data_IF_096130172191
#
_entry.id   IF_096130172191
#
_cell.length_a   1.000
_cell.length_b   1.000
_cell.length_c   1.000
_cell.angle_alpha   90.00
_cell.angle_beta   90.00
_cell.angle_gamma   90.00
#
_symmetry.space_group_name_H-M   'P 1'
#
loop_
_entity.id
_entity.type
_entity.pdbx_description
1 polymer ?
#
# COMPACT_ATOMS: atom_id res chain seq x y z
N UNK A 1 14.32 20.54 10.82
CA UNK A 1 12.89 20.43 9.76
C UNK A 1 12.40 19.08 9.35
N UNK A 2 11.51 18.94 10.01
CA UNK A 2 10.98 17.82 9.85
C UNK A 2 9.64 18.23 8.36
N UNK A 3 9.73 17.66 7.09
CA UNK A 3 8.75 17.93 6.12
C UNK A 3 7.41 17.30 7.03
N UNK A 4 6.31 18.95 7.41
CA UNK A 4 5.19 18.74 6.57
C UNK A 4 4.15 17.74 6.56
N UNK A 5 3.01 18.33 6.74
CA UNK A 5 1.69 17.19 7.04
C UNK A 5 1.34 16.13 5.98
N UNK A 6 1.60 14.72 6.65
CA UNK A 6 1.62 13.74 6.20
C UNK A 6 0.80 13.68 4.57
N UNK A 7 1.95 12.89 3.46
CA UNK A 7 0.99 13.23 2.38
C UNK A 7 -0.39 12.59 1.95
N UNK A 8 -1.71 13.47 2.56
CA UNK A 8 -2.56 12.44 2.37
C UNK A 8 -2.92 12.43 0.51
N UNK A 9 -3.25 11.02 0.50
CA UNK A 9 -3.22 10.57 -0.79
C UNK A 9 -4.75 10.04 -0.90
N UNK A 10 -5.35 10.29 -2.52
CA UNK A 10 -6.52 10.42 -2.53
C UNK A 10 -6.67 8.87 -3.43
N UNK A 11 -8.07 8.69 -3.53
CA UNK A 11 -8.91 7.08 -4.06
C UNK A 11 -8.33 7.33 -5.74
N UNK A 12 -8.17 6.22 -6.06
CA UNK A 12 -7.02 6.44 -7.48
C UNK A 12 -6.18 6.61 -7.87
N UNK A 13 -5.22 6.93 -6.83
CA UNK A 13 -3.73 7.24 -7.24
C UNK A 13 -2.94 5.89 -7.24
N UNK A 14 -2.06 6.23 -7.53
CA UNK A 14 -1.24 4.66 -7.73
C UNK A 14 0.25 4.70 -6.90
N UNK A 15 0.45 3.76 -5.76
CA UNK A 15 1.52 4.18 -4.96
C UNK A 15 2.15 2.80 -4.84
N UNK A 16 3.23 3.11 -4.24
CA UNK A 16 4.11 1.88 -3.99
C UNK A 16 3.73 1.82 -2.38
N UNK A 17 4.19 0.29 -2.33
CA UNK A 17 3.67 0.13 -0.63
C UNK A 17 4.61 -0.90 -0.30
N UNK A 18 4.91 -1.13 1.38
CA UNK A 18 5.76 -2.04 1.41
C UNK A 18 5.45 -3.05 2.20
N UNK A 19 5.16 -4.63 1.86
CA UNK A 19 5.25 -5.75 2.20
C UNK A 19 5.68 -6.49 3.30
N UNK A 20 5.66 -6.45 4.30
CA UNK A 20 6.60 -7.19 5.48
C UNK A 20 6.42 -8.64 5.02
N UNK A 21 6.73 -10.01 5.07
CA UNK A 21 6.27 -11.28 4.84
C UNK A 21 6.17 -11.52 6.51
N UNK A 22 5.41 -11.92 6.82
CA UNK A 22 5.45 -12.78 8.61
C UNK A 22 6.05 -13.70 8.61
N UNK A 23 6.48 -14.94 7.68
CA UNK A 23 7.15 -15.84 8.23
C UNK A 23 8.70 -15.73 8.13
N UNK A 24 9.47 -14.48 7.23
CA UNK A 24 10.25 -14.53 6.85
C UNK A 24 10.47 -12.74 7.24
N UNK A 25 10.18 -12.12 7.66
CA UNK A 25 10.58 -10.87 8.03
C UNK A 25 11.49 -10.01 6.99
N UNK A 26 11.11 -10.38 5.75
CA UNK A 26 11.83 -10.04 4.52
C UNK A 26 10.94 -8.57 4.43
N UNK A 27 10.98 -7.59 3.52
CA UNK A 27 10.23 -6.57 2.89
C UNK A 27 10.35 -6.28 1.22
N UNK A 28 8.96 -6.11 1.29
CA UNK A 28 9.17 -6.16 -0.31
C UNK A 28 8.61 -5.36 -1.00
N UNK A 29 8.86 -4.18 -1.96
CA UNK A 29 8.03 -3.55 -2.46
C UNK A 29 6.89 -3.66 -3.54
N UNK A 30 5.96 -3.24 -2.97
CA UNK A 30 4.88 -3.15 -4.14
C UNK A 30 4.28 -2.38 -4.70
N UNK A 31 3.73 -2.13 -6.01
CA UNK A 31 1.89 -1.23 -6.29
C UNK A 31 1.31 -1.42 -6.01
N UNK A 32 0.23 -0.71 -5.83
CA UNK A 32 -1.45 -0.59 -5.85
C UNK A 32 -1.95 0.79 -6.08
N UNK A 33 -3.25 0.26 -6.25
CA UNK A 33 -4.37 1.92 -6.24
C UNK A 33 -4.81 1.70 -5.17
N UNK A 34 -4.60 3.06 -4.55
CA UNK A 34 -5.42 3.50 -3.38
C UNK A 34 -7.18 3.27 -4.07
N UNK A 35 -8.00 2.66 -3.25
CA UNK A 35 -9.70 2.75 -3.19
C UNK A 35 -10.18 3.36 -3.06
N UNK A 36 -9.79 3.60 -1.45
CA UNK A 36 -10.62 4.60 -0.50
C UNK A 36 -9.94 4.64 0.36
N UNK A 37 -10.01 5.61 1.20
CA UNK A 37 -9.31 6.08 2.81
C UNK A 37 -9.82 4.84 4.00
N UNK A 38 -9.38 4.35 5.01
CA UNK A 38 -9.64 4.09 5.92
C UNK A 38 -9.97 4.74 7.21
N UNK A 39 -11.01 4.99 7.67
CA UNK A 39 -11.23 6.04 8.90
C UNK A 39 -11.44 5.05 10.60
N UNK A 40 -11.14 5.31 11.03
CA UNK A 40 -11.49 4.70 12.72
C UNK A 40 -11.79 6.04 13.55
N UNK A 41 -13.00 6.37 13.95
CA UNK A 41 -13.75 7.01 14.66
C UNK A 41 -12.74 8.52 14.61
N UNK A 42 -13.25 8.78 13.08
CA UNK A 42 -13.12 9.96 12.71
C UNK A 42 -11.62 10.45 12.29
N UNK A 43 -10.67 9.52 12.35
CA UNK A 43 -9.53 9.85 12.13
C UNK A 43 -8.70 8.82 11.35
N UNK A 44 -8.35 9.73 9.94
CA UNK A 44 -8.05 8.51 9.17
C UNK A 44 -6.65 7.72 9.78
N UNK A 45 -7.23 6.51 9.59
CA UNK A 45 -6.45 5.22 9.90
C UNK A 45 -5.39 4.58 9.28
N UNK A 46 -5.73 4.53 8.06
CA UNK A 46 -5.05 3.86 6.60
C UNK A 46 -5.52 3.48 5.32
N UNK A 47 -5.22 3.21 4.01
CA UNK A 47 -5.35 3.04 2.84
C UNK A 47 -5.66 2.10 2.23
N UNK A 48 -6.75 1.62 1.75
CA UNK A 48 -7.58 0.48 1.11
C UNK A 48 -6.57 0.49 -0.20
N UNK A 49 -5.90 -0.77 -0.64
CA UNK A 49 -5.42 -0.54 -1.82
C UNK A 49 -6.35 -2.19 -2.30
N UNK A 50 -6.13 -1.52 -3.87
CA UNK A 50 -6.78 -2.64 -4.89
C UNK A 50 -5.48 -2.66 -5.74
N UNK A 51 -5.79 -3.13 -6.86
CA UNK A 51 -4.63 -4.04 -8.25
C UNK A 51 -3.43 -3.84 -7.57
N UNK A 52 -2.82 -4.67 -7.10
CA UNK A 52 -1.76 -4.95 -6.03
C UNK A 52 -1.20 -5.58 -6.79
N UNK A 53 0.00 -5.28 -7.18
CA UNK A 53 1.24 -6.28 -7.97
C UNK A 53 2.35 -6.28 -7.11
N UNK A 54 3.47 -7.22 -7.46
CA UNK A 54 4.97 -7.05 -7.06
C UNK A 54 5.88 -7.53 -8.25
N UNK A 55 6.60 -7.11 -8.19
CA UNK A 55 8.22 -7.46 -9.30
C UNK A 55 8.22 -8.67 -9.25
N UNK A 56 7.91 -9.56 -8.60
CA UNK A 56 8.68 -11.01 -8.42
C UNK A 56 7.22 -11.31 -8.29
N UNK A 57 6.87 -12.64 -9.24
CA UNK A 57 5.44 -13.45 -9.19
C UNK A 57 5.31 -14.12 -7.48
N UNK A 58 6.50 -14.50 -7.31
CA UNK A 58 6.82 -15.24 -6.22
C UNK A 58 6.21 -14.89 -5.09
N UNK A 59 6.74 -13.41 -4.76
CA UNK A 59 6.30 -12.37 -4.26
C UNK A 59 4.78 -11.72 -3.88
N UNK A 60 4.30 -11.71 -5.09
CA UNK A 60 2.68 -12.11 -5.29
C UNK A 60 1.96 -12.90 -4.67
N UNK A 61 2.53 -14.23 -5.27
CA UNK A 61 1.53 -15.61 -4.93
C UNK A 61 1.89 -15.60 -3.31
N UNK A 62 2.77 -15.56 -2.73
CA UNK A 62 3.13 -15.33 -0.70
C UNK A 62 2.00 -14.11 -0.50
N UNK A 63 2.20 -13.52 -0.83
CA UNK A 63 1.64 -11.96 -0.36
C UNK A 63 -0.31 -12.50 -0.88
N UNK A 64 -0.65 -13.39 -1.96
CA UNK A 64 -2.10 -13.57 -1.53
C UNK A 64 -2.38 -14.50 -1.06
N UNK A 65 -1.33 -15.20 -0.84
CA UNK A 65 -1.57 -16.94 0.12
C UNK A 65 -1.48 -16.11 1.61
N UNK A 66 -0.99 -15.07 1.98
CA UNK A 66 -0.53 -14.78 3.51
C UNK A 66 -2.29 -13.98 3.37
N UNK A 67 -2.85 -13.43 2.43
CA UNK A 67 -4.01 -12.64 2.52
C UNK A 67 -5.19 -13.34 1.92
N UNK A 68 -6.18 -14.06 2.63
CA UNK A 68 -7.40 -14.73 2.81
C UNK A 68 -8.13 -13.98 2.11
N UNK A 69 -8.13 -12.56 1.57
CA UNK A 69 -8.94 -11.54 0.81
C UNK A 69 -7.65 -10.64 -0.09
N UNK A 70 -7.78 -10.83 -1.58
CA UNK A 70 -6.94 -10.55 -1.88
C UNK A 70 -7.81 -9.20 -3.27
N UNK A 71 -8.86 -9.23 -2.71
CA UNK A 71 -9.83 -7.90 -3.26
C UNK A 71 -9.30 -6.51 -2.32
N UNK A 72 -9.04 -5.61 -1.42
CA UNK A 72 -8.81 -5.02 -0.36
C UNK A 72 -7.90 -5.41 0.28
N UNK A 73 -6.20 -4.50 0.39
CA UNK A 73 -5.15 -4.34 1.57
C UNK A 73 -5.20 -3.82 2.26
N UNK A 74 -5.78 -3.27 3.52
CA UNK A 74 -5.44 -2.44 4.14
C UNK A 74 -3.61 -1.85 4.80
N UNK A 75 -3.61 -0.66 4.30
CA UNK A 75 -2.06 -0.52 4.85
C UNK A 75 -2.24 0.52 5.48
N UNK A 76 -1.33 0.68 6.70
CA UNK A 76 -1.91 1.79 7.76
C UNK A 76 -0.92 2.83 7.05
N UNK A 77 -1.05 3.61 7.71
CA UNK A 77 -0.81 4.98 7.88
C UNK A 77 0.84 5.45 8.09
N UNK A 78 1.36 4.65 8.73
CA UNK A 78 2.91 4.19 9.24
C UNK A 78 3.58 3.13 8.33
N UNK A 79 2.88 3.03 7.59
CA UNK A 79 3.46 2.28 6.19
C UNK A 79 4.17 3.32 5.49
N UNK A 80 5.59 2.66 4.99
CA UNK A 80 5.77 3.40 3.51
C UNK A 80 5.03 3.18 2.61
N UNK A 81 4.33 4.35 1.94
CA UNK A 81 3.47 4.96 0.76
C UNK A 81 4.05 5.67 0.45
N UNK A 82 4.64 5.74 -0.84
CA UNK A 82 5.09 6.97 -1.95
C UNK A 82 4.04 7.07 -2.99
N UNK A 83 4.13 8.16 -3.45
CA UNK A 83 3.66 8.65 -5.17
C UNK A 83 4.44 7.50 -5.80
N UNK A 84 4.09 6.38 -6.41
CA UNK A 84 4.47 6.63 -8.19
C UNK A 84 5.16 7.58 -8.93
N UNK A 85 5.78 8.56 -8.73
CA UNK A 85 5.72 9.77 -9.91
C UNK A 85 5.55 8.99 -11.24
N UNK A 86 3.93 9.91 -11.45
CA UNK A 86 3.74 9.87 -12.88
C UNK A 86 4.51 10.32 -13.83
N UNK A 87 5.46 9.72 -14.74
CA UNK A 87 6.14 10.04 -15.50
C UNK A 87 5.68 11.55 -16.07
N UNK A 88 6.22 12.62 -16.26
CA UNK A 88 5.74 13.54 -16.80
C UNK A 88 5.70 13.40 -18.32
N UNK A 89 4.28 13.55 -18.90
CA UNK A 89 4.19 13.64 -20.21
C UNK A 89 5.13 14.40 -21.62
#
# INVERSE_FOLDING_TARGET
>A
MYPTTPEVFHSGQDVEFHWTDPETGNTYPGEARIKHMHYEDGVLAGYALDKISFPESRVEEEFFHARSNAGDFIVPLSAVVRHLASQPS
#
